data_IF_075226192151
#
_entry.id   IF_075226192151
#
_cell.length_a   1.000
_cell.length_b   1.000
_cell.length_c   1.000
_cell.angle_alpha   90.00
_cell.angle_beta   90.00
_cell.angle_gamma   90.00
#
_symmetry.space_group_name_H-M   'P 1'
#
loop_
_entity.id
_entity.type
_entity.pdbx_description
1 polymer ?
#
# COMPACT_ATOMS: atom_id res chain seq x y z
N UNK A 1 -1.74 13.11 -65.32
CA UNK A 1 -1.21 11.42 -65.38
C UNK A 1 -0.49 11.48 -64.29
N UNK A 2 -0.43 10.45 -63.74
CA UNK A 2 0.01 9.69 -62.18
C UNK A 2 1.20 9.30 -62.16
N UNK A 3 1.49 9.39 -60.68
CA UNK A 3 2.80 9.20 -60.44
C UNK A 3 2.60 9.16 -58.97
N UNK A 4 2.36 8.22 -58.12
CA UNK A 4 1.85 8.12 -56.27
C UNK A 4 3.02 7.16 -56.38
N UNK A 5 4.20 7.65 -55.22
CA UNK A 5 5.43 7.16 -54.91
C UNK A 5 4.90 6.45 -53.74
N UNK A 6 4.20 5.01 -53.76
CA UNK A 6 4.10 4.13 -52.31
C UNK A 6 5.27 4.73 -51.47
N UNK A 7 5.00 5.56 -50.26
CA UNK A 7 5.29 5.27 -49.18
C UNK A 7 5.63 3.62 -48.80
N UNK A 8 6.37 2.86 -48.83
CA UNK A 8 6.44 1.51 -48.56
C UNK A 8 7.15 1.76 -47.09
N UNK A 9 6.34 1.45 -45.78
CA UNK A 9 6.89 0.81 -44.77
C UNK A 9 7.57 -0.46 -45.25
N UNK A 10 9.06 -0.11 -45.53
CA UNK A 10 9.79 -1.80 -45.16
C UNK A 10 10.24 -1.86 -43.92
N UNK A 11 9.06 -2.62 -43.39
CA UNK A 11 9.72 -3.55 -42.36
C UNK A 11 11.19 -4.47 -42.78
N UNK A 12 11.80 -4.03 -41.86
CA UNK A 12 12.67 -5.03 -42.42
C UNK A 12 12.85 -6.32 -42.09
N UNK A 13 14.19 -7.10 -42.97
CA UNK A 13 13.55 -8.49 -42.96
C UNK A 13 13.60 -9.13 -41.81
N UNK A 14 12.99 -10.13 -40.96
CA UNK A 14 13.01 -10.22 -40.01
C UNK A 14 15.00 -11.49 -39.79
N UNK A 15 15.52 -11.42 -38.93
CA UNK A 15 17.18 -11.37 -39.22
C UNK A 15 18.62 -10.25 -39.93
N UNK A 16 17.33 -9.20 -40.27
CA UNK A 16 18.71 -8.05 -40.57
C UNK A 16 18.98 -7.64 -39.66
N UNK A 17 20.32 -6.81 -39.51
CA UNK A 17 20.62 -6.10 -38.46
C UNK A 17 19.90 -4.73 -37.98
N UNK A 18 19.57 -4.12 -39.30
CA UNK A 18 18.28 -3.46 -39.11
C UNK A 18 17.29 -3.38 -38.07
N UNK A 19 16.30 -5.16 -38.61
CA UNK A 19 15.12 -5.41 -37.72
C UNK A 19 15.96 -5.22 -36.63
N UNK A 20 17.26 -5.80 -36.01
CA UNK A 20 17.65 -6.29 -34.53
C UNK A 20 18.06 -5.00 -33.89
N UNK A 21 17.92 -3.95 -34.27
CA UNK A 21 18.18 -2.25 -33.66
C UNK A 21 16.25 -1.89 -33.70
N UNK A 22 15.67 -2.45 -34.72
CA UNK A 22 14.51 -1.59 -33.87
C UNK A 22 13.61 -2.49 -33.14
N UNK A 23 14.13 -3.42 -33.17
CA UNK A 23 13.81 -4.40 -31.86
C UNK A 23 14.14 -4.14 -30.82
N UNK A 24 16.11 -3.50 -30.54
CA UNK A 24 16.64 -3.65 -29.73
C UNK A 24 15.61 -2.07 -29.07
N UNK A 25 15.45 -1.50 -29.63
CA UNK A 25 14.90 0.07 -29.25
C UNK A 25 13.70 -0.36 -28.75
N UNK A 26 13.24 -1.05 -29.61
CA UNK A 26 11.09 -1.28 -28.75
C UNK A 26 11.13 -1.92 -27.45
N UNK A 27 12.49 -2.93 -27.41
CA UNK A 27 12.86 -3.51 -25.94
C UNK A 27 13.04 -2.60 -24.61
N UNK A 28 14.23 -1.26 -25.41
CA UNK A 28 14.18 -0.48 -24.46
C UNK A 28 13.12 0.44 -23.99
N UNK A 29 12.63 0.78 -25.08
CA UNK A 29 11.59 1.65 -24.62
C UNK A 29 10.00 0.59 -23.70
N UNK A 30 9.73 -0.38 -24.08
CA UNK A 30 9.20 -1.12 -23.21
C UNK A 30 9.49 -1.23 -21.57
N UNK A 31 11.02 -1.52 -21.57
CA UNK A 31 12.04 -1.02 -20.57
C UNK A 31 11.54 0.16 -19.31
N UNK A 32 11.78 0.95 -20.18
CA UNK A 32 11.76 2.25 -19.81
C UNK A 32 10.55 2.91 -19.04
N UNK A 33 9.41 1.94 -19.73
CA UNK A 33 7.77 2.26 -19.63
C UNK A 33 7.72 1.79 -18.16
N UNK A 34 8.01 0.21 -18.02
CA UNK A 34 8.10 -0.28 -16.82
C UNK A 34 8.74 0.33 -15.75
N UNK A 35 9.71 0.58 -16.00
CA UNK A 35 10.66 1.29 -15.16
C UNK A 35 9.54 2.85 -14.82
N UNK A 36 9.04 3.70 -15.67
CA UNK A 36 8.20 4.65 -15.09
C UNK A 36 7.00 4.50 -14.30
N UNK A 37 6.37 3.29 -14.61
CA UNK A 37 5.28 2.63 -13.94
C UNK A 37 5.73 2.22 -12.31
N UNK A 38 6.97 1.68 -12.65
CA UNK A 38 7.08 0.98 -10.91
C UNK A 38 7.48 2.67 -10.26
N UNK A 39 7.99 3.27 -10.95
CA UNK A 39 8.30 4.84 -10.53
C UNK A 39 7.17 5.35 -9.99
N UNK A 40 6.53 5.16 -10.62
CA UNK A 40 4.60 5.50 -10.28
C UNK A 40 4.13 5.07 -9.21
N UNK A 41 4.34 3.57 -9.04
CA UNK A 41 3.99 3.01 -8.12
C UNK A 41 4.71 3.23 -7.06
N UNK A 42 5.74 3.17 -6.83
CA UNK A 42 6.52 3.88 -5.55
C UNK A 42 6.33 5.16 -4.88
N UNK A 43 5.96 6.21 -6.01
CA UNK A 43 5.80 7.75 -5.38
C UNK A 43 4.18 7.94 -4.91
N UNK A 44 3.30 6.76 -5.19
CA UNK A 44 1.69 6.32 -4.85
C UNK A 44 2.01 5.51 -3.26
N UNK A 45 2.60 4.85 -2.97
CA UNK A 45 2.98 4.20 -1.76
C UNK A 45 3.90 5.13 -1.07
N UNK A 46 4.76 5.92 -1.13
CA UNK A 46 5.42 6.98 -0.35
C UNK A 46 4.20 8.28 -0.10
N UNK A 47 3.53 8.45 -0.99
CA UNK A 47 2.45 9.82 -0.57
C UNK A 47 1.33 8.95 0.10
N UNK A 48 0.96 7.75 0.24
CA UNK A 48 0.20 6.93 1.03
C UNK A 48 0.58 6.93 2.66
N UNK A 49 2.16 6.60 2.57
CA UNK A 49 2.99 6.10 4.06
C UNK A 49 2.51 7.88 4.50
N UNK A 50 3.13 9.02 3.87
CA UNK A 50 3.42 10.28 4.51
C UNK A 50 2.18 11.03 4.45
N UNK A 51 1.06 10.88 3.72
CA UNK A 51 -0.61 10.67 4.15
C UNK A 51 -0.85 9.78 5.03
N UNK A 52 -0.76 9.08 5.58
CA UNK A 52 -1.66 8.19 6.66
C UNK A 52 -0.92 9.15 7.92
N UNK A 53 -2.12 9.25 8.66
CA UNK A 53 -1.61 10.59 9.64
C UNK A 53 -1.59 9.31 10.78
N UNK A 54 -0.12 9.87 11.62
CA UNK A 54 0.45 9.11 12.47
C UNK A 54 -0.97 8.61 13.29
N UNK A 55 -1.38 7.50 13.43
CA UNK A 55 -2.72 7.17 14.06
C UNK A 55 -2.58 7.59 16.04
N UNK A 56 -3.01 8.65 16.24
CA UNK A 56 -2.83 9.23 17.70
C UNK A 56 -2.70 7.85 18.55
N UNK A 57 -1.67 7.82 19.09
CA UNK A 57 -1.65 6.17 19.92
C UNK A 57 -3.24 6.09 20.46
N UNK A 58 -4.25 5.23 20.29
CA UNK A 58 -5.23 4.93 20.61
C UNK A 58 -5.31 5.34 22.23
N UNK A 59 -6.13 6.53 22.48
CA UNK A 59 -6.29 7.38 23.31
C UNK A 59 -6.68 6.35 24.68
N UNK A 60 -5.60 5.88 25.68
CA UNK A 60 -5.95 4.69 26.46
C UNK A 60 -7.29 5.11 27.25
N UNK A 61 -8.29 4.13 27.23
CA UNK A 61 -9.67 4.26 28.34
C UNK A 61 -9.18 4.90 29.82
N UNK A 62 -9.53 5.90 29.31
CA UNK A 62 -9.69 6.83 31.05
C UNK A 62 -10.65 5.73 31.70
N UNK A 63 -9.94 4.78 32.60
CA UNK A 63 -9.96 4.08 33.89
C UNK A 63 -10.75 4.88 35.10
N UNK A 64 -11.85 4.62 35.13
CA UNK A 64 -12.46 4.94 36.49
C UNK A 64 -11.43 4.50 37.69
N UNK A 65 -11.02 5.71 38.51
CA UNK A 65 -10.26 5.29 39.74
C UNK A 65 -10.99 4.66 40.51
N UNK A 66 -10.51 3.01 40.82
CA UNK A 66 -11.24 2.25 41.62
C UNK A 66 -11.90 3.10 42.71
N UNK A 67 -13.30 3.33 43.18
CA UNK A 67 -13.77 3.51 44.47
C UNK A 67 -13.33 2.38 45.55
N UNK A 68 -13.28 2.52 46.43
CA UNK A 68 -12.99 1.29 47.59
C UNK A 68 -13.98 0.00 47.25
N UNK A 69 -13.49 -0.89 47.27
CA UNK A 69 -14.32 -2.23 46.73
C UNK A 69 -14.90 -2.06 48.33
N UNK A 70 -16.30 -2.19 48.40
CA UNK A 70 -17.42 -2.03 49.49
C UNK A 70 -18.12 -3.62 49.33
N UNK A 71 -17.51 -4.53 48.86
CA UNK A 71 -18.04 -5.62 48.84
C UNK A 71 -19.07 -6.24 47.86
N UNK A 72 -19.61 -4.79 47.34
CA UNK A 72 -21.01 -5.10 46.41
C UNK A 72 -20.66 -6.02 45.69
N UNK A 73 -21.77 -6.76 44.78
CA UNK A 73 -21.95 -7.27 44.00
C UNK A 73 -21.86 -6.48 42.29
N UNK A 74 -22.45 -5.42 42.41
CA UNK A 74 -21.90 -4.26 41.52
C UNK A 74 -21.08 -3.77 41.00
N UNK A 75 -19.90 -3.60 42.48
CA UNK A 75 -18.41 -3.11 42.24
C UNK A 75 -18.00 -4.00 41.48
N UNK A 76 -18.21 -5.66 41.78
CA UNK A 76 -17.46 -6.69 41.51
C UNK A 76 -17.70 -6.88 40.38
N UNK A 77 -18.71 -6.42 39.65
CA UNK A 77 -18.76 -6.84 38.06
C UNK A 77 -18.44 -5.59 37.64
N UNK A 78 -18.51 -4.31 38.10
CA UNK A 78 -17.45 -3.30 37.40
C UNK A 78 -16.30 -3.51 37.48
N UNK A 79 -15.33 -3.97 38.73
CA UNK A 79 -14.47 -4.00 38.45
C UNK A 79 -13.95 -5.10 37.57
N UNK A 80 -14.29 -6.80 37.48
CA UNK A 80 -14.20 -7.32 36.31
C UNK A 80 -14.63 -7.12 34.84
N UNK A 81 -15.42 -6.03 34.62
CA UNK A 81 -15.66 -5.67 33.34
C UNK A 81 -14.76 -4.63 32.71
N UNK A 82 -13.88 -3.83 33.94
CA UNK A 82 -12.86 -3.19 33.61
C UNK A 82 -12.02 -3.41 33.28
N UNK A 83 -11.45 -4.91 33.71
CA UNK A 83 -10.46 -5.39 33.11
C UNK A 83 -10.81 -6.70 31.87
N UNK A 84 -12.05 -7.12 32.14
CA UNK A 84 -12.22 -7.57 30.53
C UNK A 84 -11.90 -6.47 29.13
N UNK A 85 -12.32 -5.31 29.47
CA UNK A 85 -12.47 -4.04 28.45
C UNK A 85 -10.70 -4.04 28.57
N UNK A 86 -9.51 -3.97 29.75
CA UNK A 86 -8.26 -3.57 29.44
C UNK A 86 -7.45 -4.66 28.98
N UNK A 87 -7.97 -5.96 28.46
CA UNK A 87 -7.19 -6.86 28.16
C UNK A 87 -7.56 -7.03 26.88
N UNK A 88 -8.48 -6.48 26.33
CA UNK A 88 -9.24 -6.61 25.14
C UNK A 88 -8.70 -5.20 24.29
N UNK A 89 -8.57 -4.03 24.96
CA UNK A 89 -7.99 -2.99 24.27
C UNK A 89 -6.10 -2.95 24.40
N UNK A 90 -5.61 -3.73 25.34
CA UNK A 90 -4.34 -4.06 24.82
C UNK A 90 -3.48 -5.19 24.26
N UNK A 91 -4.82 -6.15 23.88
CA UNK A 91 -4.18 -7.84 23.34
C UNK A 91 -3.34 -8.34 23.99
N UNK A 92 -3.84 -8.20 25.35
CA UNK A 92 -3.19 -9.39 26.35
C UNK A 92 -4.00 -10.36 26.18
N UNK A 93 -2.80 -11.84 25.67
CA UNK A 93 -3.50 -12.92 25.25
C UNK A 93 -4.32 -13.27 27.19
N UNK A 94 -5.19 -13.37 27.07
CA UNK A 94 -6.31 -13.99 28.07
C UNK A 94 -5.88 -15.63 28.07
N UNK A 95 -4.81 -16.51 28.11
CA UNK A 95 -5.11 -18.15 28.22
C UNK A 95 -5.27 -18.40 29.52
#
# INVERSE_FOLDING_TARGET
>A
MTGSTQGGNNEPAAGSPEYELVNLRRESQAQARQMAELQNTINQLMGQLMATPNEKPLKKPKMATPEKYDGSRTELRTFLTNIDLYCEFNEVPND
#
